data_IF_110853048868
#
_entry.id   IF_110853048868
#
_cell.length_a   1.000
_cell.length_b   1.000
_cell.length_c   1.000
_cell.angle_alpha   90.00
_cell.angle_beta   90.00
_cell.angle_gamma   90.00
#
_symmetry.space_group_name_H-M   'P 1'
#
loop_
_entity.id
_entity.type
_entity.pdbx_description
1 polymer ?
#
# COMPACT_ATOMS: atom_id res chain seq x y z
N UNK A 1 2.08 -3.70 14.92
CA UNK A 1 2.46 -4.44 13.60
C UNK A 1 1.05 -3.67 12.44
N UNK A 2 1.53 -3.81 10.90
CA UNK A 2 0.09 -3.76 10.28
C UNK A 2 -0.52 -4.79 9.53
N UNK A 3 -1.64 -5.05 9.52
CA UNK A 3 -2.08 -6.13 8.35
C UNK A 3 -2.95 -5.50 7.57
N UNK A 4 -2.90 -6.31 5.93
CA UNK A 4 -3.57 -5.73 4.90
C UNK A 4 -4.69 -6.73 4.61
N UNK A 5 -5.61 -6.14 4.55
CA UNK A 5 -6.75 -6.42 3.96
C UNK A 5 -7.43 -6.35 2.34
N UNK A 6 -8.20 -7.32 1.75
CA UNK A 6 -8.52 -6.93 0.42
C UNK A 6 -10.48 -6.17 0.03
N UNK A 7 -10.87 -6.59 -0.47
CA UNK A 7 -12.52 -5.57 -0.95
C UNK A 7 -13.56 -6.13 -0.94
N UNK A 8 -13.37 -7.86 -0.52
CA UNK A 8 -14.27 -8.97 -0.75
C UNK A 8 -14.73 -9.43 0.83
N UNK A 9 -15.82 -9.37 0.84
CA UNK A 9 -17.05 -9.61 2.68
C UNK A 9 -16.17 -10.14 2.88
N UNK A 10 -15.68 -11.08 2.89
CA UNK A 10 -15.17 -11.94 3.87
C UNK A 10 -13.23 -11.25 4.56
N UNK A 11 -13.25 -10.14 4.01
CA UNK A 11 -11.96 -9.44 4.02
C UNK A 11 -12.85 -8.87 5.86
N UNK A 12 -13.69 -8.33 6.06
CA UNK A 12 -13.99 -7.83 7.28
C UNK A 12 -14.14 -8.55 7.95
N UNK A 13 -14.26 -9.80 8.26
CA UNK A 13 -13.60 -10.56 9.09
C UNK A 13 -12.80 -11.01 9.29
N UNK A 14 -11.60 -10.88 8.31
CA UNK A 14 -10.42 -11.07 8.65
C UNK A 14 -9.57 -9.90 9.35
N UNK A 15 -10.42 -8.86 9.15
CA UNK A 15 -10.27 -7.84 9.66
C UNK A 15 -10.95 -7.65 12.00
N UNK A 16 -11.78 -8.23 12.08
CA UNK A 16 -11.69 -8.54 13.24
C UNK A 16 -10.71 -9.30 13.93
N UNK A 17 -10.76 -10.47 13.28
CA UNK A 17 -9.76 -11.44 13.64
C UNK A 17 -8.51 -10.67 13.42
N UNK A 18 -7.60 -9.70 13.43
CA UNK A 18 -6.52 -8.85 13.26
C UNK A 18 -6.74 -8.56 14.56
N UNK A 19 -7.72 -7.45 14.55
CA UNK A 19 -8.15 -6.48 15.84
C UNK A 19 -8.15 -7.25 17.06
N UNK A 20 -8.78 -8.30 17.00
CA UNK A 20 -8.99 -9.46 18.35
C UNK A 20 -7.49 -9.76 18.62
N UNK A 21 -6.06 -10.33 17.67
CA UNK A 21 -4.73 -10.14 17.57
C UNK A 21 -3.92 -8.80 18.03
N UNK A 22 -4.74 -8.34 17.92
CA UNK A 22 -3.73 -7.38 18.40
C UNK A 22 -3.24 -6.05 17.53
N UNK A 23 -3.71 -5.83 16.18
CA UNK A 23 -3.04 -5.55 15.07
C UNK A 23 -3.13 -3.95 15.16
N UNK A 24 -2.19 -3.39 15.39
CA UNK A 24 -1.97 -1.76 15.46
C UNK A 24 -2.36 -0.65 14.22
N UNK A 25 -2.53 -1.50 13.23
CA UNK A 25 -2.71 -1.16 11.85
C UNK A 25 -3.69 -1.59 10.61
N UNK A 26 -4.74 -1.57 10.69
CA UNK A 26 -5.34 -2.24 9.18
C UNK A 26 -5.32 -1.14 8.11
N UNK A 27 -4.55 -2.82 7.05
CA UNK A 27 -4.12 -1.77 5.80
C UNK A 27 -5.33 -2.04 4.47
N UNK A 28 -6.45 -0.92 4.02
CA UNK A 28 -7.08 -1.78 2.78
C UNK A 28 -6.28 -1.00 1.38
N UNK A 29 -5.71 -2.88 1.12
CA UNK A 29 -4.43 -2.53 0.00
C UNK A 29 -4.92 -2.67 -1.28
N UNK A 30 -4.96 -1.80 -2.33
CA UNK A 30 -5.26 -2.53 -3.32
C UNK A 30 -4.36 -1.76 -4.78
N UNK A 31 -5.00 -2.15 -5.71
CA UNK A 31 -4.16 -1.57 -6.55
C UNK A 31 -4.72 -0.41 -7.17
N UNK A 32 -5.98 0.31 -7.19
CA UNK A 32 -6.41 1.70 -7.41
C UNK A 32 -7.96 1.46 -6.08
N UNK A 33 -7.04 2.55 -5.11
CA UNK A 33 -7.99 2.69 -4.04
C UNK A 33 -8.70 3.78 -4.44
N UNK A 34 -8.82 4.82 -5.47
CA UNK A 34 -10.17 5.25 -5.56
C UNK A 34 -11.29 4.89 -6.46
N UNK A 35 -11.76 3.44 -5.52
CA UNK A 35 -12.72 3.18 -6.59
C UNK A 35 -14.30 3.12 -5.43
N UNK A 36 -15.53 2.69 -6.10
CA UNK A 36 -16.94 2.43 -5.27
C UNK A 36 -17.07 1.60 -4.05
N UNK A 37 -15.64 -0.17 -4.66
CA UNK A 37 -15.67 -1.09 -3.44
C UNK A 37 -14.65 -0.69 -2.95
N UNK A 38 -13.71 0.25 -2.57
CA UNK A 38 -12.92 0.14 -2.02
C UNK A 38 -13.29 1.29 -0.78
N UNK A 39 -14.26 2.35 -1.20
CA UNK A 39 -15.12 3.39 -0.23
C UNK A 39 -16.29 2.53 0.70
N UNK A 40 -16.61 1.55 -0.16
CA UNK A 40 -17.87 0.98 0.44
C UNK A 40 -17.19 0.19 1.16
N UNK A 41 -15.54 -0.55 1.45
CA UNK A 41 -14.76 -1.67 2.14
C UNK A 41 -14.87 -0.62 3.53
N UNK A 42 -13.92 0.74 2.79
CA UNK A 42 -13.61 1.18 4.30
C UNK A 42 -14.69 1.80 5.24
N UNK A 43 -15.66 2.07 5.09
CA UNK A 43 -17.37 2.65 5.45
C UNK A 43 -17.27 1.44 6.52
N UNK A 44 -17.75 0.64 5.96
CA UNK A 44 -17.77 -0.98 6.56
C UNK A 44 -17.07 -1.18 7.54
N UNK A 45 -15.58 -1.77 7.54
CA UNK A 45 -14.41 -1.28 8.21
C UNK A 45 -14.20 -0.68 9.46
N UNK A 46 -14.89 0.74 9.27
CA UNK A 46 -14.70 1.44 9.98
C UNK A 46 -15.68 1.84 11.29
N UNK A 47 -16.91 0.98 10.55
CA UNK A 47 -18.12 0.64 11.76
C UNK A 47 -17.38 -0.63 12.64
N UNK A 48 -16.84 -1.22 12.17
CA UNK A 48 -16.29 -2.79 12.93
C UNK A 48 -14.93 -2.33 13.81
N UNK A 49 -14.17 -1.64 13.22
CA UNK A 49 -12.96 -1.61 13.63
C UNK A 49 -12.52 0.03 14.27
N UNK A 50 -13.16 0.69 15.52
CA UNK A 50 -13.80 1.87 16.06
C UNK A 50 -12.29 2.57 16.48
N UNK A 51 -10.97 1.91 17.01
CA UNK A 51 -10.28 2.05 17.48
C UNK A 51 -8.84 2.05 17.03
N UNK A 52 -9.12 1.13 15.73
CA UNK A 52 -7.65 0.46 14.73
C UNK A 52 -7.51 1.80 13.93
N UNK A 53 -6.38 2.22 13.45
CA UNK A 53 -6.39 3.31 12.76
C UNK A 53 -6.59 2.39 11.42
N UNK A 54 -7.08 2.68 10.23
CA UNK A 54 -7.66 2.29 8.82
C UNK A 54 -6.22 3.35 7.70
N UNK A 55 -5.73 2.40 7.20
CA UNK A 55 -4.28 3.05 6.39
C UNK A 55 -5.95 2.48 4.48
N UNK A 56 -5.86 3.64 3.59
CA UNK A 56 -6.12 3.10 2.32
C UNK A 56 -5.23 3.54 1.12
N UNK A 57 -5.33 2.54 0.33
CA UNK A 57 -4.39 3.11 -0.55
C UNK A 57 -4.86 1.65 -1.99
N UNK A 58 -4.07 1.82 -3.11
CA UNK A 58 -3.26 2.91 -3.82
C UNK A 58 -3.60 3.98 -4.30
N UNK A 59 -3.71 4.77 -4.00
CA UNK A 59 -3.82 6.04 -4.96
C UNK A 59 -2.87 7.31 -5.24
N UNK A 60 -2.93 7.94 -6.66
CA UNK A 60 -1.93 8.82 -6.76
C UNK A 60 -2.84 10.48 -7.05
N UNK A 61 -3.59 10.80 -6.53
CA UNK A 61 -4.64 12.33 -7.23
C UNK A 61 -5.04 12.93 -5.57
N UNK A 62 -5.19 14.18 -5.56
CA UNK A 62 -5.88 14.69 -4.62
C UNK A 62 -7.12 14.53 -4.37
N UNK A 63 -8.17 14.28 -5.52
CA UNK A 63 -9.48 13.56 -5.82
C UNK A 63 -9.65 12.60 -4.68
N UNK A 64 -8.46 11.64 -5.07
CA UNK A 64 -8.65 10.20 -4.51
C UNK A 64 -8.50 10.62 -2.91
N UNK A 65 -7.55 11.52 -2.63
CA UNK A 65 -6.85 11.42 -0.87
C UNK A 65 -8.49 12.00 -0.65
N UNK A 66 -8.53 13.19 -0.83
CA UNK A 66 -10.09 13.65 -0.40
C UNK A 66 -11.17 12.58 -0.24
N UNK A 67 -11.25 12.13 -1.14
CA UNK A 67 -12.73 10.90 -1.13
C UNK A 67 -12.24 9.92 0.10
N UNK A 68 -11.05 9.62 -0.14
CA UNK A 68 -10.88 8.06 1.18
C UNK A 68 -11.03 9.02 2.12
N UNK A 69 -10.58 10.21 2.37
CA UNK A 69 -10.70 11.47 4.08
C UNK A 69 -11.86 11.24 4.43
N UNK A 70 -12.95 11.50 3.61
CA UNK A 70 -14.40 11.74 3.71
C UNK A 70 -15.17 11.08 3.70
N UNK A 71 -14.59 9.23 3.60
CA UNK A 71 -15.20 8.02 3.83
C UNK A 71 -14.43 7.57 5.59
N UNK A 72 -13.39 8.19 5.93
CA UNK A 72 -12.79 8.31 7.19
C UNK A 72 -11.79 7.54 7.74
N UNK A 73 -11.02 7.76 5.92
CA UNK A 73 -9.16 6.91 5.99
C UNK A 73 -8.33 7.84 7.51
N UNK A 74 -7.70 6.79 8.00
CA UNK A 74 -7.11 7.61 9.34
C UNK A 74 -5.53 8.01 8.51
N UNK A 75 -4.99 7.23 7.50
CA UNK A 75 -4.03 6.81 6.87
C UNK A 75 -4.07 6.78 5.30
N UNK A 76 -3.37 7.69 4.86
CA UNK A 76 -3.60 7.31 3.27
C UNK A 76 -2.60 6.24 2.18
N UNK A 77 -2.27 5.96 1.62
CA UNK A 77 -0.99 5.30 1.34
C UNK A 77 -0.96 5.58 -0.58
N UNK A 78 0.14 6.03 -0.65
CA UNK A 78 0.04 6.92 -2.44
C UNK A 78 1.50 5.97 -3.26
N UNK A 79 1.03 5.60 -4.22
CA UNK A 79 1.95 5.25 -5.19
C UNK A 79 1.01 4.41 -6.19
N UNK A 80 1.11 4.68 -7.28
CA UNK A 80 0.31 4.00 -8.32
C UNK A 80 1.39 3.31 -9.41
N UNK A 81 1.93 2.14 -9.60
CA UNK A 81 3.18 1.74 -10.33
C UNK A 81 4.80 1.76 -10.05
N UNK A 82 5.33 2.45 -8.86
CA UNK A 82 6.35 3.12 -9.06
C UNK A 82 7.31 1.91 -8.26
N UNK A 83 7.02 0.72 -7.72
CA UNK A 83 7.69 -0.46 -7.09
C UNK A 83 8.50 -1.17 -7.95
N UNK A 84 9.86 -1.43 -7.53
CA UNK A 84 10.26 -1.74 -8.61
C UNK A 84 10.11 -3.58 -9.16
N UNK A 85 8.98 -3.88 -8.48
CA UNK A 85 8.51 -5.24 -9.27
C UNK A 85 7.14 -5.06 -9.72
N UNK A 86 6.64 -3.63 -9.91
CA UNK A 86 5.24 -3.46 -10.86
C UNK A 86 5.39 -3.32 -12.05
N UNK A 87 4.60 -4.14 -12.85
CA UNK A 87 4.71 -3.80 -13.80
C UNK A 87 3.46 -2.78 -14.77
N UNK A 88 2.47 -2.37 -14.04
CA UNK A 88 1.11 -1.92 -14.71
C UNK A 88 1.74 -0.85 -15.11
N UNK A 89 3.33 0.13 -15.31
CA UNK A 89 2.88 1.58 -15.75
C UNK A 89 3.66 1.12 -17.27
N UNK A 90 4.23 -0.25 -17.39
CA UNK A 90 4.62 -1.00 -18.79
C UNK A 90 3.32 -1.41 -19.23
N UNK A 91 2.83 -2.11 -18.61
CA UNK A 91 1.44 -2.89 -19.41
C UNK A 91 0.33 -2.47 -19.49
N UNK A 92 -0.16 -1.48 -18.69
CA UNK A 92 -1.56 -0.81 -18.60
C UNK A 92 -1.13 0.70 -19.22
N UNK A 93 -0.61 0.99 -19.24
CA UNK A 93 0.09 2.36 -19.16
C UNK A 93 -0.37 3.64 -18.33
N UNK A 94 -0.84 2.96 -17.09
CA UNK A 94 -1.02 3.48 -15.80
C UNK A 94 -0.39 3.85 -14.92
N UNK A 95 0.22 5.18 -14.53
CA UNK A 95 0.57 5.58 -13.24
C UNK A 95 1.11 6.92 -13.32
N UNK A 96 1.36 7.84 -12.06
CA UNK A 96 2.19 8.98 -11.95
C UNK A 96 3.66 8.70 -11.70
N UNK A 97 4.42 9.70 -11.51
CA UNK A 97 5.42 9.90 -10.84
C UNK A 97 5.44 10.15 -9.89
N UNK A 98 6.07 9.10 -8.85
CA UNK A 98 5.69 8.90 -7.35
C UNK A 98 5.64 10.38 -6.85
N UNK A 99 6.94 10.93 -6.96
CA UNK A 99 6.87 12.49 -6.24
C UNK A 99 5.85 13.21 -6.98
N UNK A 100 5.34 13.49 -7.47
CA UNK A 100 4.06 14.51 -8.19
C UNK A 100 3.22 13.57 -7.26
N UNK A 101 3.11 12.32 -7.41
CA UNK A 101 1.76 11.81 -6.90
C UNK A 101 1.71 11.93 -5.18
N UNK A 102 3.36 11.95 -4.31
CA UNK A 102 3.13 12.46 -3.24
C UNK A 102 2.97 14.16 -3.42
N UNK A 103 3.37 14.70 -3.36
CA UNK A 103 3.05 16.13 -3.32
C UNK A 103 1.28 16.42 -3.26
N UNK A 104 0.66 16.28 -4.70
CA UNK A 104 -0.30 16.24 -4.65
C UNK A 104 -1.52 15.77 -3.75
N UNK A 105 -1.02 14.48 -3.27
CA UNK A 105 -1.87 13.76 -2.18
C UNK A 105 -1.80 14.68 -0.71
N UNK A 106 -0.17 14.99 -0.52
CA UNK A 106 -0.06 15.54 0.59
C UNK A 106 -0.49 17.06 0.88
N UNK A 107 -0.70 17.71 -0.18
CA UNK A 107 -1.85 18.73 -0.27
C UNK A 107 -2.78 18.76 -0.16
N UNK A 108 -3.43 17.87 -0.58
CA UNK A 108 -4.69 17.84 0.23
C UNK A 108 -4.86 16.80 1.67
N UNK A 109 -4.34 16.32 1.69
CA UNK A 109 -3.66 15.65 3.31
C UNK A 109 -3.75 16.05 4.63
N UNK A 110 -3.00 17.38 4.12
CA UNK A 110 -2.54 18.64 5.39
C UNK A 110 -3.85 19.59 5.33
N UNK A 111 -4.72 19.60 4.29
CA UNK A 111 -5.93 20.60 4.68
C UNK A 111 -6.97 19.59 6.01
N UNK A 112 -6.37 18.27 5.92
CA UNK A 112 -7.28 17.43 6.99
C UNK A 112 -6.80 16.90 8.13
N UNK A 113 -5.55 17.04 8.25
CA UNK A 113 -4.15 16.30 9.15
C UNK A 113 -3.91 15.31 8.73
N UNK A 114 -4.31 14.52 7.97
CA UNK A 114 -4.31 12.90 7.82
C UNK A 114 -2.72 12.59 6.90
N UNK A 115 -2.18 11.33 7.87
CA UNK A 115 -0.87 11.29 7.42
C UNK A 115 -0.49 10.60 5.67
N UNK A 116 0.34 11.01 5.09
CA UNK A 116 0.73 10.00 4.04
C UNK A 116 1.89 8.92 4.21
N UNK A 117 1.48 7.78 3.45
CA UNK A 117 2.67 6.61 3.16
C UNK A 117 3.36 6.96 1.84
N UNK A 118 4.36 7.33 1.51
CA UNK A 118 4.77 7.14 0.08
C UNK A 118 5.22 5.64 -0.27
N UNK A 119 4.50 4.55 -0.80
CA UNK A 119 4.49 3.65 -1.34
C UNK A 119 5.07 3.07 -2.76
N UNK A 120 6.43 3.00 -2.68
CA UNK A 120 7.14 2.35 -3.66
C UNK A 120 7.84 3.42 -4.38
N UNK A 121 8.98 2.69 -4.66
CA UNK A 121 10.10 4.01 -5.34
C UNK A 121 11.25 3.88 -4.72
N UNK A 122 11.67 3.70 -3.60
CA UNK A 122 12.61 3.83 -2.81
C UNK A 122 13.67 2.68 -3.40
N UNK A 123 14.82 3.11 -4.34
CA UNK A 123 16.19 2.42 -4.47
C UNK A 123 16.95 3.05 -3.28
N UNK A 124 17.17 4.50 -3.14
CA UNK A 124 18.52 4.82 -2.43
C UNK A 124 17.72 5.55 -0.80
N UNK A 125 18.73 5.61 0.11
CA UNK A 125 18.66 6.24 1.26
C UNK A 125 18.14 8.16 0.60
N UNK A 126 18.25 8.66 -0.22
CA UNK A 126 18.23 9.79 -1.14
C UNK A 126 16.41 9.50 -1.39
N UNK A 127 16.21 8.71 -1.55
CA UNK A 127 14.27 8.53 -2.54
C UNK A 127 13.76 9.06 -0.59
N UNK A 128 13.67 8.57 0.37
CA UNK A 128 13.17 8.79 1.54
C UNK A 128 13.09 9.87 1.67
N UNK A 129 14.45 10.40 1.62
CA UNK A 129 14.46 12.07 2.22
C UNK A 129 13.15 12.78 1.15
N UNK A 130 13.52 12.48 -0.26
CA UNK A 130 12.82 12.78 -1.46
C UNK A 130 10.91 13.01 -1.13
N UNK A 131 11.17 11.66 -0.40
CA UNK A 131 9.48 11.55 -0.31
C UNK A 131 9.21 12.11 1.04
N UNK A 132 9.92 11.96 1.89
CA UNK A 132 9.47 12.90 3.37
C UNK A 132 9.46 14.39 3.50
N UNK A 133 10.61 15.00 2.51
CA UNK A 133 10.46 16.68 1.80
C UNK A 133 9.26 16.66 1.06
N UNK A 134 9.03 15.85 0.11
CA UNK A 134 7.26 16.05 -0.31
C UNK A 134 6.30 16.11 0.35
N UNK A 135 6.31 15.43 1.88
CA UNK A 135 5.14 15.75 2.50
C UNK A 135 4.41 14.76 2.79
N UNK A 136 5.15 13.14 2.61
CA UNK A 136 5.03 11.86 3.07
C UNK A 136 5.48 11.94 4.57
N UNK A 137 4.47 11.21 5.74
CA UNK A 137 4.66 10.74 6.95
C UNK A 137 5.84 9.42 7.25
N UNK A 138 5.47 8.92 6.37
CA UNK A 138 6.20 7.41 6.00
C UNK A 138 6.63 6.97 5.05
N UNK A 139 7.54 6.12 4.19
CA UNK A 139 7.21 5.32 3.54
C UNK A 139 7.25 4.15 3.59
N UNK A 140 7.06 3.27 2.58
CA UNK A 140 6.51 2.05 2.23
C UNK A 140 7.77 1.62 1.17
N UNK A 141 8.54 0.72 2.02
CA UNK A 141 10.04 0.17 1.11
C UNK A 141 9.84 -1.42 0.96
N UNK A 142 10.18 -1.58 -0.47
CA UNK A 142 9.75 -3.39 -0.33
C UNK A 142 11.46 -3.93 -0.99
N UNK A 143 11.62 -3.77 -2.28
CA UNK A 143 12.85 -4.47 -2.74
C UNK A 143 14.17 -4.04 -1.63
N UNK A 144 14.43 -3.02 -0.81
CA UNK A 144 15.56 -2.96 0.13
C UNK A 144 15.39 -3.45 1.12
N UNK A 145 14.33 -4.25 1.48
CA UNK A 145 13.52 -4.53 2.69
C UNK A 145 14.36 -6.50 2.20
N UNK A 146 13.97 -6.82 0.72
CA UNK A 146 13.57 -8.34 0.51
C UNK A 146 14.81 -9.02 0.43
N UNK A 147 15.51 -9.00 0.50
CA UNK A 147 16.93 -9.59 0.68
C UNK A 147 16.87 -9.76 2.69
N UNK A 148 17.13 -9.23 2.97
CA UNK A 148 17.19 -9.20 4.55
C UNK A 148 16.76 -10.46 5.12
N UNK A 149 17.44 -10.60 6.09
CA UNK A 149 17.24 -12.28 7.05
C UNK A 149 15.82 -12.36 7.67
N UNK A 150 15.11 -11.21 8.20
CA UNK A 150 13.76 -11.20 8.67
C UNK A 150 12.75 -11.03 7.75
N UNK A 151 12.92 -10.99 5.94
CA UNK A 151 12.60 -11.28 4.67
C UNK A 151 11.56 -12.47 4.33
N UNK A 152 10.62 -13.59 4.13
CA UNK A 152 10.27 -14.38 3.64
C UNK A 152 10.82 -14.49 2.35
N UNK A 153 10.90 -15.46 2.28
CA UNK A 153 11.56 -16.14 0.92
C UNK A 153 12.27 -17.21 0.59
N UNK A 154 12.37 -18.01 -0.41
CA UNK A 154 13.70 -19.07 -0.52
C UNK A 154 14.52 -18.21 -0.92
N UNK A 155 15.92 -18.61 -0.22
CA UNK A 155 16.89 -18.37 0.05
C UNK A 155 17.82 -19.44 -1.37
N UNK A 156 18.59 -18.78 -2.40
CA UNK A 156 18.88 -19.40 -3.42
C UNK A 156 20.80 -18.66 -3.45
N UNK A 157 21.24 -20.18 -3.90
CA UNK A 157 22.72 -19.47 -4.16
C UNK A 157 23.27 -19.63 -5.40
N UNK A 158 23.83 -18.99 -5.83
CA UNK A 158 23.68 -18.26 -7.45
C UNK A 158 25.18 -17.96 -7.25
N UNK A 159 26.11 -18.35 -8.46
CA UNK A 159 27.71 -17.77 -8.64
C UNK A 159 28.09 -16.95 -7.31
N UNK A 160 27.71 -17.77 -5.84
CA UNK A 160 29.07 -18.07 -5.00
C UNK A 160 28.11 -16.82 -4.05
N UNK A 161 27.17 -16.31 -4.14
CA UNK A 161 26.18 -15.07 -3.77
C UNK A 161 25.24 -15.75 -3.26
N UNK A 162 24.76 -15.59 -2.00
CA UNK A 162 23.25 -15.60 -1.53
C UNK A 162 21.72 -14.74 -2.18
N UNK A 163 21.31 -15.15 -2.42
CA UNK A 163 19.88 -14.20 -2.89
C UNK A 163 18.58 -14.97 -2.18
N UNK A 164 17.51 -14.22 -2.23
CA UNK A 164 15.78 -14.07 -1.97
C UNK A 164 15.32 -13.90 -3.17
N UNK A 165 13.76 -15.07 -2.94
CA UNK A 165 12.99 -15.47 -4.09
C UNK A 165 12.22 -14.29 -4.03
N UNK A 166 11.84 -12.94 -4.51
CA UNK A 166 10.97 -12.25 -4.26
C UNK A 166 9.84 -12.22 -5.72
N UNK A 167 9.32 -12.03 -5.62
CA UNK A 167 7.64 -11.44 -6.31
C UNK A 167 6.72 -10.69 -6.28
N UNK A 168 6.22 -9.69 -7.09
CA UNK A 168 5.15 -8.89 -7.28
C UNK A 168 3.82 -9.40 -7.15
N UNK A 169 2.97 -8.65 -5.80
CA UNK A 169 1.42 -9.14 -6.01
C UNK A 169 1.19 -9.23 -7.27
N UNK A 170 1.23 -8.37 -8.59
CA UNK A 170 0.42 -8.42 -9.78
C UNK A 170 1.46 -10.21 -10.39
N UNK A 171 2.05 -10.49 -10.04
CA UNK A 171 2.83 -11.87 -10.43
C UNK A 171 1.28 -13.01 -10.26
N UNK A 172 1.71 -13.77 -11.71
CA UNK A 172 0.80 -14.72 -11.54
C UNK A 172 1.27 -16.21 -10.65
N UNK A 173 1.88 -15.84 -10.43
CA UNK A 173 2.41 -16.73 -8.53
C UNK A 173 2.07 -16.06 -7.60
N UNK A 174 1.63 -15.23 -7.50
CA UNK A 174 1.78 -14.01 -6.32
C UNK A 174 -0.11 -14.61 -6.52
N UNK A 175 -1.30 -14.10 -7.71
CA UNK A 175 -2.32 -14.20 -7.86
C UNK A 175 -2.80 -15.68 -7.75
N UNK A 176 -2.16 -16.53 -7.97
CA UNK A 176 -2.59 -18.22 -7.57
C UNK A 176 -2.67 -18.15 -5.75
N UNK A 177 -2.10 -17.61 -5.10
CA UNK A 177 -2.09 -17.69 -3.73
C UNK A 177 -2.79 -16.90 -2.63
N UNK A 178 -3.86 -15.80 -3.37
CA UNK A 178 -4.52 -15.26 -3.10
C UNK A 178 -4.59 -13.39 -3.50
N UNK A 179 -2.90 -13.27 -4.00
CA UNK A 179 -3.06 -11.58 -4.40
C UNK A 179 -4.34 -10.98 -5.51
N UNK A 180 -4.56 -12.10 -5.67
CA UNK A 180 -5.82 -11.78 -7.32
C UNK A 180 -7.32 -10.81 -7.42
N UNK A 181 -7.54 -10.66 -5.40
CA UNK A 181 -8.99 -9.87 -5.01
C UNK A 181 -8.22 -7.83 -4.97
N UNK A 182 -6.90 -8.06 -5.18
CA UNK A 182 -6.06 -6.87 -5.53
C UNK A 182 -6.50 -6.02 -5.96
N UNK A 183 -6.88 -6.85 -7.48
CA UNK A 183 -6.70 -6.24 -8.69
C UNK A 183 -7.97 -6.65 -9.72
N UNK A 184 -8.84 -7.36 -9.02
CA UNK A 184 -10.06 -7.59 -9.81
C UNK A 184 -11.27 -7.00 -8.93
#
# INVERSE_FOLDING_TARGET
>A
VGAAIGTNIEDINRARNLADNGVDLVVIDTAHGHSEKVLKMLSKVKKVLRKIPICVGNIATREAAKSLYNEGADIIKVGIGPGSICITRMVAGIGVPQLTAVMDCARAAAEFGIPIIADGGIKFSGDVVKALAAGASAVMIGSLFAGTDESPGERIHFQGRSYKVCRGMGSLGAMKRGSKDRYF
#
